data_IF_678600506156
#
_entry.id   IF_678600506156
#
_cell.length_a   1.000
_cell.length_b   1.000
_cell.length_c   1.000
_cell.angle_alpha   90.00
_cell.angle_beta   90.00
_cell.angle_gamma   90.00
#
_symmetry.space_group_name_H-M   'P 1'
#
loop_
_entity.id
_entity.type
_entity.pdbx_description
1 polymer ?
#
# COMPACT_ATOMS: atom_id res chain seq x y z
N UNK A 1 -9.19 3.48 -13.38
CA UNK A 1 -7.94 3.63 -12.23
C UNK A 1 -6.90 4.00 -13.06
N UNK A 2 -6.43 5.16 -12.34
CA UNK A 2 -4.97 5.84 -12.37
C UNK A 2 -3.85 4.19 -12.15
N UNK A 3 -2.75 4.82 -12.84
CA UNK A 3 -1.28 3.67 -12.99
C UNK A 3 -1.29 3.93 -11.28
N UNK A 4 -1.17 2.11 -11.23
CA UNK A 4 0.02 1.64 -9.74
C UNK A 4 1.46 1.91 -9.94
N UNK A 5 1.99 2.59 -9.43
CA UNK A 5 3.25 2.38 -9.21
C UNK A 5 4.34 2.65 -10.62
N UNK A 6 3.37 3.33 -11.81
CA UNK A 6 3.97 3.44 -12.97
C UNK A 6 3.70 2.68 -13.66
N UNK A 7 3.25 1.66 -13.40
CA UNK A 7 2.66 0.52 -14.32
C UNK A 7 2.15 1.28 -15.55
N UNK A 8 2.30 0.61 -16.72
CA UNK A 8 1.34 1.42 -17.83
C UNK A 8 0.35 0.42 -18.35
N UNK A 9 0.39 -1.06 -17.78
CA UNK A 9 -0.30 -2.07 -17.92
C UNK A 9 -1.64 -2.56 -16.82
N UNK A 10 -2.12 -1.69 -15.77
CA UNK A 10 -2.60 -1.74 -15.09
C UNK A 10 -3.73 -2.31 -14.93
N UNK A 11 -4.46 -1.78 -16.08
CA UNK A 11 -5.86 -2.28 -16.19
C UNK A 11 -5.45 -3.05 -16.57
N UNK A 12 -4.82 -4.04 -17.76
CA UNK A 12 -4.42 -5.94 -18.00
C UNK A 12 -4.41 -5.98 -16.46
N UNK A 13 -3.61 -6.28 -15.15
CA UNK A 13 -3.29 -6.48 -14.99
C UNK A 13 -4.32 -7.02 -13.79
N UNK A 14 -5.13 -5.41 -13.41
CA UNK A 14 -6.53 -6.11 -12.85
C UNK A 14 -7.63 -6.27 -13.20
N UNK A 15 -7.39 -6.50 -14.50
CA UNK A 15 -8.01 -7.26 -15.38
C UNK A 15 -7.63 -9.14 -14.76
N UNK A 16 -6.78 -9.20 -14.85
CA UNK A 16 -6.32 -10.94 -14.50
C UNK A 16 -6.53 -10.97 -12.81
N UNK A 17 -6.15 -10.42 -11.71
CA UNK A 17 -6.52 -10.12 -10.62
C UNK A 17 -7.82 -9.99 -9.83
N UNK A 18 -8.36 -8.93 -10.26
CA UNK A 18 -9.45 -8.57 -9.60
C UNK A 18 -10.70 -10.06 -9.44
N UNK A 19 -11.14 -10.85 -11.14
CA UNK A 19 -11.56 -12.13 -10.35
C UNK A 19 -11.00 -13.27 -9.67
N UNK A 20 -9.24 -13.23 -9.03
CA UNK A 20 -9.03 -14.37 -8.31
C UNK A 20 -8.94 -13.55 -6.89
N UNK A 21 -9.88 -14.17 -6.43
CA UNK A 21 -10.29 -13.93 -4.79
C UNK A 21 -9.54 -14.08 -4.13
N UNK A 22 -8.74 -14.77 -4.18
CA UNK A 22 -7.19 -15.03 -3.28
C UNK A 22 -6.21 -14.19 -3.57
N UNK A 23 -6.37 -13.24 -4.07
CA UNK A 23 -5.26 -12.18 -4.69
C UNK A 23 -6.11 -10.55 -3.40
N UNK A 24 -5.70 -10.51 -2.03
CA UNK A 24 -5.80 -9.82 -1.21
C UNK A 24 -5.27 -8.46 -1.12
N UNK A 25 -4.04 -8.20 -1.83
CA UNK A 25 -3.88 -7.06 -1.88
C UNK A 25 -2.64 -6.54 -2.58
N UNK A 26 -2.15 -5.58 -3.44
CA UNK A 26 -1.18 -5.07 -4.36
C UNK A 26 -0.24 -4.22 -3.73
N UNK A 27 0.96 -4.79 -3.52
CA UNK A 27 2.03 -3.41 -2.62
C UNK A 27 3.15 -3.15 -3.45
N UNK A 28 3.25 -1.79 -3.69
CA UNK A 28 4.17 -1.58 -4.87
C UNK A 28 4.92 0.04 -4.16
N UNK A 29 5.49 0.39 -5.10
CA UNK A 29 6.83 1.41 -4.68
C UNK A 29 6.78 2.45 -5.28
N UNK A 30 7.99 3.02 -5.86
CA UNK A 30 8.19 3.89 -6.93
C UNK A 30 7.54 5.11 -6.74
N UNK A 31 6.36 5.33 -6.54
CA UNK A 31 5.83 6.56 -6.56
C UNK A 31 6.39 7.79 -5.17
N UNK A 32 6.96 7.21 -4.35
CA UNK A 32 7.50 7.71 -3.65
C UNK A 32 6.84 8.42 -2.56
N UNK A 33 5.25 7.91 -2.02
CA UNK A 33 4.66 8.21 -1.38
C UNK A 33 3.73 7.29 -0.80
N UNK A 34 3.51 7.61 0.74
CA UNK A 34 2.94 6.74 1.51
C UNK A 34 1.36 6.85 1.46
N UNK A 35 0.45 5.60 0.36
CA UNK A 35 -0.46 6.02 0.15
C UNK A 35 -1.14 4.22 0.90
N UNK A 36 -2.76 4.29 1.09
CA UNK A 36 -3.15 2.95 0.99
C UNK A 36 -4.49 3.27 1.17
N UNK A 37 -5.09 1.84 -0.08
CA UNK A 37 -6.38 2.72 -0.81
C UNK A 37 -7.39 1.31 -1.07
N UNK A 38 -8.27 1.15 -1.25
CA UNK A 38 -9.15 0.15 -1.48
C UNK A 38 -9.38 -0.03 -2.96
N UNK A 39 -9.33 -0.96 -3.62
CA UNK A 39 -10.01 -1.17 -5.28
C UNK A 39 -11.38 -1.29 -5.09
N UNK A 40 -12.24 -1.34 -5.86
CA UNK A 40 -14.16 -1.52 -5.34
C UNK A 40 -13.81 -2.79 -5.95
N UNK A 41 -13.31 -3.74 -6.05
CA UNK A 41 -13.31 -5.24 -6.03
C UNK A 41 -12.72 -6.05 -5.16
N UNK A 42 -12.13 -4.73 -3.78
CA UNK A 42 -11.83 -5.04 -2.35
C UNK A 42 -10.21 -5.59 -2.58
N UNK A 43 -9.39 -5.69 -3.50
CA UNK A 43 -8.48 -5.57 -3.62
C UNK A 43 -7.52 -4.49 -2.69
N UNK A 44 -6.63 -4.88 -1.58
CA UNK A 44 -5.93 -3.42 -0.77
C UNK A 44 -4.91 -2.86 -2.31
N UNK A 45 -4.65 -1.14 -2.04
CA UNK A 45 -3.29 -1.02 -2.73
C UNK A 45 -2.71 -0.50 -2.16
N UNK A 46 -1.31 -1.22 -1.77
CA UNK A 46 -0.63 -0.30 -0.66
C UNK A 46 0.75 0.41 -1.74
N UNK A 47 0.61 1.58 -1.19
CA UNK A 47 1.49 2.58 -1.89
C UNK A 47 2.76 2.58 -0.82
N UNK A 48 4.01 1.70 -0.74
CA UNK A 48 5.13 1.87 -0.24
C UNK A 48 5.63 3.46 0.30
N UNK A 49 6.05 4.00 1.00
CA UNK A 49 6.96 5.27 1.19
C UNK A 49 8.05 4.91 0.92
N UNK A 50 9.03 5.83 0.15
CA UNK A 50 10.37 6.01 -0.02
C UNK A 50 11.43 5.75 1.00
N UNK A 51 12.48 5.54 1.19
CA UNK A 51 13.52 5.14 2.55
C UNK A 51 14.10 6.26 2.46
N UNK A 52 14.55 7.06 0.74
CA UNK A 52 15.50 8.11 1.26
C UNK A 52 14.78 9.46 0.95
N UNK A 53 14.48 9.91 -0.02
CA UNK A 53 13.58 11.33 -0.36
C UNK A 53 12.16 11.42 -1.09
N UNK A 54 11.15 12.52 -0.46
CA UNK A 54 9.82 12.60 -0.84
C UNK A 54 9.87 13.38 -1.84
N UNK A 55 9.06 13.56 -3.24
CA UNK A 55 8.95 14.36 -4.04
C UNK A 55 8.12 15.01 -3.24
N UNK A 56 7.12 15.35 -2.41
CA UNK A 56 6.86 16.19 -2.16
C UNK A 56 6.63 16.28 -0.51
N UNK A 57 6.96 17.72 -0.21
CA UNK A 57 7.12 18.27 1.34
C UNK A 57 5.92 17.81 2.39
N UNK A 58 6.21 17.25 3.18
CA UNK A 58 5.29 16.65 4.12
C UNK A 58 5.15 15.03 3.98
N UNK A 59 5.57 14.54 2.99
CA UNK A 59 5.35 13.12 3.32
C UNK A 59 5.86 12.15 3.82
N UNK A 60 6.06 11.04 4.04
CA UNK A 60 7.10 10.29 5.34
C UNK A 60 7.85 9.58 4.56
N UNK A 61 9.03 9.49 4.63
CA UNK A 61 10.16 8.30 4.25
C UNK A 61 9.96 7.58 5.60
N UNK A 62 10.21 6.37 5.30
CA UNK A 62 10.47 5.03 5.97
C UNK A 62 10.29 3.46 5.45
N UNK A 63 10.13 3.17 6.23
CA UNK A 63 9.54 1.08 6.01
C UNK A 63 8.24 0.77 6.77
N UNK A 64 7.58 -0.41 6.51
CA UNK A 64 6.35 -0.72 6.57
C UNK A 64 6.63 -2.55 7.62
N UNK A 65 5.79 -2.19 8.76
CA UNK A 65 6.13 -3.39 9.02
C UNK A 65 4.59 -4.09 9.39
N UNK A 66 4.68 -4.99 8.17
CA UNK A 66 3.52 -5.90 7.79
C UNK A 66 3.44 -7.02 8.75
N UNK A 67 2.72 -7.37 9.60
CA UNK A 67 1.73 -8.69 10.40
C UNK A 67 0.90 -9.36 9.63
N UNK A 68 0.91 -10.42 8.96
CA UNK A 68 -0.04 -11.27 8.12
C UNK A 68 -0.98 -11.77 9.36
N UNK A 69 -2.38 -11.66 9.33
CA UNK A 69 -3.46 -12.49 9.61
C UNK A 69 -3.94 -13.33 9.27
N UNK A 70 -4.87 -13.67 9.70
CA UNK A 70 -5.57 -14.78 8.65
C UNK A 70 -6.46 -14.41 8.09
N UNK A 71 -7.34 -13.13 8.72
CA UNK A 71 -8.43 -12.54 7.93
C UNK A 71 -7.91 -11.17 7.49
N UNK A 72 -6.42 -10.50 7.65
CA UNK A 72 -6.04 -9.33 7.34
C UNK A 72 -4.78 -9.29 7.53
N UNK A 73 -4.37 -8.23 7.31
CA UNK A 73 -3.14 -7.58 7.59
C UNK A 73 -2.81 -5.96 8.56
N UNK A 74 -1.64 -6.23 9.42
CA UNK A 74 -1.81 -4.71 10.20
C UNK A 74 -0.73 -4.18 9.68
N UNK A 75 -0.24 -3.28 8.88
CA UNK A 75 0.38 -2.17 8.87
C UNK A 75 0.88 -0.95 9.56
N UNK A 76 2.11 -0.95 10.02
CA UNK A 76 2.52 -0.02 11.19
C UNK A 76 3.60 0.62 10.07
N UNK A 77 3.73 2.00 10.31
CA UNK A 77 4.49 2.76 9.42
C UNK A 77 5.67 3.41 10.45
N UNK A 78 6.69 3.11 10.27
CA UNK A 78 8.12 3.67 10.73
C UNK A 78 9.04 4.40 9.77
N UNK A 79 9.10 5.95 10.64
CA UNK A 79 9.54 7.00 9.42
C UNK A 79 11.07 6.96 9.97
N UNK A 80 11.73 7.52 9.29
CA UNK A 80 13.06 7.25 8.89
C UNK A 80 13.24 8.46 10.26
N UNK A 81 12.42 9.75 10.44
CA UNK A 81 12.74 10.78 11.13
C UNK A 81 11.06 10.40 12.04
N UNK A 82 11.83 9.75 13.38
CA UNK A 82 10.41 9.36 14.70
C UNK A 82 9.50 10.45 14.83
N UNK A 83 10.39 11.87 14.59
CA UNK A 83 9.06 13.01 15.36
C UNK A 83 7.95 13.02 13.92
N UNK A 84 8.05 12.30 13.14
CA UNK A 84 7.19 12.86 11.81
C UNK A 84 5.69 12.48 12.15
N UNK A 85 4.89 12.72 12.06
CA UNK A 85 3.39 12.52 12.33
C UNK A 85 2.67 11.94 12.29
N UNK A 86 3.06 11.04 11.04
CA UNK A 86 2.34 9.75 10.30
C UNK A 86 3.40 8.54 11.28
N UNK A 87 4.51 9.08 12.28
CA UNK A 87 5.44 7.53 12.52
C UNK A 87 4.42 7.08 13.44
N UNK A 88 4.50 5.74 13.37
CA UNK A 88 3.67 4.67 14.25
C UNK A 88 1.98 4.58 14.12
N UNK A 89 2.20 5.37 12.62
CA UNK A 89 0.53 4.99 12.13
C UNK A 89 0.27 3.39 11.96
N UNK A 90 -1.03 3.11 12.36
CA UNK A 90 -1.55 1.45 12.08
C UNK A 90 -2.55 1.97 11.42
N UNK A 91 -2.51 0.65 10.37
CA UNK A 91 -3.70 0.71 9.72
C UNK A 91 -3.60 -1.13 9.57
N UNK A 92 -4.82 -1.54 9.58
CA UNK A 92 -5.82 -2.68 9.50
C UNK A 92 -6.05 -2.84 8.42
N UNK A 93 -5.92 -3.98 7.74
CA UNK A 93 -6.59 -4.43 6.31
C UNK A 93 -7.43 -5.49 6.60
N UNK A 94 -8.48 -5.63 6.41
CA UNK A 94 -9.48 -6.85 5.81
C UNK A 94 -9.50 -7.49 4.73
N UNK A 95 -9.16 -8.53 4.47
CA UNK A 95 -9.23 -9.22 3.58
C UNK A 95 -10.56 -9.05 3.09
N UNK A 96 -10.61 -9.56 1.57
CA UNK A 96 -11.95 -9.61 0.90
C UNK A 96 -12.21 -11.18 0.76
N UNK A 97 -13.60 -10.82 0.67
CA UNK A 97 -14.18 -13.07 0.49
C UNK A 97 -13.34 -13.59 -0.37
N UNK A 98 -12.86 -15.23 -0.14
CA UNK A 98 -12.74 -15.73 -1.06
C UNK A 98 -13.36 -16.22 -1.57
#
# INVERSE_FOLDING_TARGET
MANVGGLKDTEALFEVIRPRKQVKAYIFGHTHAWHVEEDPSGIHLVNLPPVAYVFREGNPSGWVRATLERKGMRLELRCVDPAHKSHGQVIKLQWRAS
#
